data_IF_584824449335
#
_entry.id   IF_584824449335
#
_cell.length_a   1.000
_cell.length_b   1.000
_cell.length_c   1.000
_cell.angle_alpha   90.00
_cell.angle_beta   90.00
_cell.angle_gamma   90.00
#
_symmetry.space_group_name_H-M   'P 1'
#
loop_
_entity.id
_entity.type
_entity.pdbx_description
1 polymer ?
#
# COMPACT_ATOMS: atom_id res chain seq x y z
N UNK A 1 -8.20 3.04 33.70
CA UNK A 1 -7.09 2.67 33.20
C UNK A 1 -5.46 2.82 33.23
N UNK A 2 -4.67 1.79 33.20
CA UNK A 2 -3.04 2.51 33.25
C UNK A 2 -2.69 3.28 32.13
N UNK A 3 -1.54 4.46 32.29
CA UNK A 3 -1.48 5.00 31.48
C UNK A 3 -0.46 4.28 30.50
N UNK A 4 0.12 3.28 30.76
CA UNK A 4 1.12 2.52 30.22
C UNK A 4 -0.06 1.80 28.92
N UNK A 5 -1.44 0.91 29.03
CA UNK A 5 -2.10 1.07 28.26
C UNK A 5 -2.97 1.62 27.59
N UNK A 6 -3.00 3.09 27.37
CA UNK A 6 -3.07 3.83 26.59
C UNK A 6 -1.90 4.66 25.87
N UNK A 7 -0.69 4.33 26.31
CA UNK A 7 0.36 4.71 25.18
C UNK A 7 0.65 3.24 24.24
N UNK A 8 0.05 2.35 24.34
CA UNK A 8 0.28 1.01 23.34
C UNK A 8 -1.15 1.24 22.68
N UNK A 9 -2.04 1.83 22.92
CA UNK A 9 -3.38 1.69 21.63
C UNK A 9 -2.62 3.39 21.19
N UNK A 10 -1.98 4.30 21.87
CA UNK A 10 -2.08 5.45 20.57
C UNK A 10 -0.65 4.52 19.50
N UNK A 11 0.46 4.16 20.24
CA UNK A 11 1.38 3.30 18.98
C UNK A 11 0.44 2.61 17.93
N UNK A 12 -0.62 2.14 18.30
CA UNK A 12 -1.48 1.04 17.21
C UNK A 12 -2.14 1.98 16.40
N UNK A 13 -2.51 2.98 16.59
CA UNK A 13 -3.21 3.26 15.62
C UNK A 13 -2.25 4.17 15.12
N UNK A 14 -1.24 5.21 15.39
CA UNK A 14 -0.54 5.79 14.34
C UNK A 14 0.04 4.41 13.41
N UNK A 15 0.89 3.34 13.94
CA UNK A 15 0.90 2.32 12.67
C UNK A 15 0.21 1.85 11.77
N UNK A 16 -1.38 2.12 12.32
CA UNK A 16 -2.18 1.66 11.36
C UNK A 16 -2.30 2.66 10.72
N UNK A 17 -2.31 4.01 10.48
CA UNK A 17 -3.04 5.36 10.41
C UNK A 17 -1.62 5.70 8.95
N UNK A 18 -0.34 5.23 9.18
CA UNK A 18 1.02 5.53 8.79
C UNK A 18 0.86 4.16 7.71
N UNK A 19 0.30 3.04 7.50
CA UNK A 19 -0.17 2.20 6.74
C UNK A 19 -0.86 2.80 6.39
N UNK A 20 -2.12 3.50 5.87
CA UNK A 20 -3.23 3.63 5.31
C UNK A 20 -4.55 3.10 5.67
N UNK A 21 -4.55 2.82 6.71
CA UNK A 21 -6.13 2.38 7.42
C UNK A 21 -6.83 3.42 7.41
N UNK A 22 -8.13 3.24 7.07
CA UNK A 22 -9.24 4.36 7.15
C UNK A 22 -9.56 3.90 8.75
N UNK A 23 -9.80 5.43 8.96
CA UNK A 23 -10.20 5.25 10.50
C UNK A 23 -11.56 4.58 11.08
N UNK A 24 -12.47 4.25 10.46
CA UNK A 24 -13.12 2.98 10.61
C UNK A 24 -12.84 1.76 10.98
N UNK A 25 -11.55 1.54 9.84
CA UNK A 25 -11.43 0.07 9.86
C UNK A 25 -10.14 0.02 11.35
N UNK A 26 -9.45 1.37 11.52
CA UNK A 26 -9.07 1.41 12.90
C UNK A 26 -9.41 1.07 14.36
N UNK A 27 -10.64 1.61 13.89
CA UNK A 27 -11.99 1.20 15.63
C UNK A 27 -11.74 -0.30 15.38
N UNK A 28 -11.90 -0.54 14.17
CA UNK A 28 -12.73 -2.19 14.28
C UNK A 28 -11.37 -2.76 14.95
N UNK A 29 -10.30 -2.23 14.29
CA UNK A 29 -8.78 -3.60 14.37
C UNK A 29 -8.96 -3.41 16.18
N UNK A 30 -9.50 -2.26 16.49
CA UNK A 30 -9.13 -2.22 18.34
C UNK A 30 -10.09 -2.63 19.18
N UNK A 31 -11.29 -2.63 18.72
CA UNK A 31 -12.43 -3.50 19.00
C UNK A 31 -12.17 -4.89 19.23
N UNK A 32 -11.43 -5.19 18.17
CA UNK A 32 -10.78 -6.64 18.08
C UNK A 32 -10.11 -7.33 19.35
N UNK A 33 -9.36 -6.07 19.65
CA UNK A 33 -8.55 -6.34 20.66
C UNK A 33 -8.83 -6.91 22.00
N UNK A 34 -9.96 -6.03 22.05
CA UNK A 34 -10.81 -5.97 23.50
C UNK A 34 -11.57 -7.29 23.77
N UNK A 35 -11.84 -7.68 22.23
CA UNK A 35 -12.26 -9.23 21.98
C UNK A 35 -11.44 -10.41 22.16
N UNK A 36 -10.05 -9.78 22.17
CA UNK A 36 -8.90 -10.93 21.76
C UNK A 36 -9.33 -11.80 20.61
N UNK A 37 -9.86 -11.33 19.85
CA UNK A 37 -9.73 -11.50 18.68
C UNK A 37 -8.92 -11.64 17.66
N UNK A 38 -7.44 -12.09 18.13
CA UNK A 38 -6.52 -11.50 17.49
C UNK A 38 -6.09 -12.38 15.76
N UNK A 39 -6.81 -13.48 15.52
CA UNK A 39 -7.00 -13.79 14.27
C UNK A 39 -7.36 -12.78 12.99
N UNK A 40 -8.60 -12.25 13.63
CA UNK A 40 -9.85 -11.28 12.77
C UNK A 40 -8.39 -10.23 12.56
N UNK A 41 -8.01 -9.77 13.92
CA UNK A 41 -6.71 -8.60 13.54
C UNK A 41 -5.49 -9.17 12.34
N UNK A 42 -5.13 -10.00 12.09
CA UNK A 42 -4.36 -10.57 11.27
C UNK A 42 -5.12 -10.55 9.92
N UNK A 43 -6.19 -10.71 9.81
CA UNK A 43 -7.15 -10.44 8.49
C UNK A 43 -6.97 -9.59 7.84
N UNK A 44 -7.45 -8.39 8.90
CA UNK A 44 -7.15 -7.30 8.31
C UNK A 44 -5.87 -6.60 7.95
N UNK A 45 -5.02 -7.04 8.65
CA UNK A 45 -3.67 -6.31 8.19
C UNK A 45 -3.18 -7.08 7.04
N UNK A 46 -4.10 -8.69 6.73
CA UNK A 46 -3.18 -9.34 5.74
C UNK A 46 -4.07 -8.82 4.11
N UNK A 47 -5.56 -8.62 4.45
CA UNK A 47 -6.40 -7.67 3.48
C UNK A 47 -5.79 -6.37 2.93
N UNK A 48 -5.53 -5.72 4.05
CA UNK A 48 -4.87 -4.25 3.48
C UNK A 48 -3.76 -4.43 2.97
N UNK A 49 -3.10 -5.33 3.37
CA UNK A 49 -1.37 -5.60 2.72
C UNK A 49 -1.76 -5.68 1.03
N UNK A 50 -2.67 -6.58 0.85
CA UNK A 50 -3.17 -7.26 -0.52
C UNK A 50 -3.60 -6.18 -1.38
N UNK A 51 -4.40 -5.03 -0.47
CA UNK A 51 -4.78 -3.67 -1.53
C UNK A 51 -3.63 -3.05 -2.17
N UNK A 52 -2.68 -2.63 -0.81
CA UNK A 52 -1.81 -2.04 -1.39
C UNK A 52 -0.66 -2.49 -2.39
N UNK A 53 -0.67 -3.84 -2.07
CA UNK A 53 -0.16 -4.78 -3.53
C UNK A 53 -0.79 -4.43 -4.78
N UNK A 54 -1.58 -4.34 -4.39
CA UNK A 54 -2.46 -4.30 -6.26
C UNK A 54 -2.91 -2.92 -6.50
N UNK A 55 -2.33 -2.12 -5.67
CA UNK A 55 -2.79 -0.45 -6.01
C UNK A 55 -1.02 -0.27 -7.00
N UNK A 56 -0.04 -1.29 -6.02
CA UNK A 56 1.01 -0.88 -6.29
C UNK A 56 1.42 -1.24 -7.68
N UNK A 57 0.72 -2.22 -7.83
CA UNK A 57 0.99 -3.02 -9.22
C UNK A 57 0.29 -2.20 -10.61
N UNK A 58 -0.76 -1.49 -9.83
CA UNK A 58 -1.41 -0.82 -10.65
C UNK A 58 -0.59 0.27 -11.38
N UNK A 59 0.08 0.86 -10.15
CA UNK A 59 0.78 2.21 -10.64
C UNK A 59 1.98 1.80 -11.57
N UNK A 60 2.86 0.44 -11.09
CA UNK A 60 3.78 0.10 -11.72
C UNK A 60 3.94 -0.15 -13.20
N UNK A 61 2.42 -0.80 -13.58
CA UNK A 61 1.77 -0.92 -14.86
C UNK A 61 2.06 0.53 -15.99
N UNK A 62 1.27 1.67 -15.12
CA UNK A 62 1.26 2.74 -15.55
C UNK A 62 2.22 3.47 -15.93
N UNK A 63 3.64 3.14 -14.89
CA UNK A 63 5.27 3.52 -15.71
C UNK A 63 5.21 2.56 -16.44
N UNK A 64 4.99 1.17 -16.48
CA UNK A 64 5.53 0.22 -18.20
C UNK A 64 5.16 1.08 -19.04
N UNK A 65 3.95 1.44 -18.97
CA UNK A 65 3.50 2.10 -20.51
C UNK A 65 4.03 3.28 -21.00
N UNK A 66 4.35 4.28 -19.79
CA UNK A 66 5.07 5.41 -20.28
C UNK A 66 6.33 5.16 -20.55
N UNK A 67 7.32 4.24 -19.92
CA UNK A 67 8.25 3.73 -20.35
C UNK A 67 8.87 3.47 -22.15
N UNK A 68 7.58 2.42 -21.86
CA UNK A 68 7.34 1.78 -23.43
C UNK A 68 7.16 2.77 -24.69
N UNK A 69 6.54 3.87 -24.10
CA UNK A 69 6.14 5.25 -24.93
C UNK A 69 7.43 5.91 -25.74
N UNK A 70 7.77 6.41 -24.22
CA UNK A 70 9.32 6.67 -24.38
C UNK A 70 10.33 5.61 -25.31
N UNK A 71 10.95 5.12 -25.22
CA UNK A 71 11.17 3.78 -25.83
C UNK A 71 11.19 4.03 -27.04
N UNK A 72 9.60 3.91 -27.74
CA UNK A 72 9.39 3.89 -29.25
C UNK A 72 9.58 4.94 -29.46
N UNK A 73 9.25 6.42 -29.07
CA UNK A 73 9.67 7.80 -29.30
C UNK A 73 11.21 8.06 -29.50
N UNK A 74 12.23 7.07 -28.82
CA UNK A 74 13.56 6.94 -28.85
C UNK A 74 14.16 6.62 -30.13
N UNK A 75 13.34 5.50 -29.99
CA UNK A 75 13.87 4.75 -31.43
C UNK A 75 13.61 5.24 -32.80
N UNK A 76 11.73 5.96 -33.22
CA UNK A 76 12.13 6.70 -33.89
C UNK A 76 12.76 8.32 -34.45
N UNK A 77 13.23 8.64 -33.12
CA UNK A 77 14.08 9.90 -33.34
C UNK A 77 15.79 9.77 -33.47
N UNK A 78 16.26 7.94 -34.18
CA UNK A 78 16.99 7.74 -34.22
C UNK A 78 16.99 8.00 -35.77
N UNK A 79 17.87 8.38 -36.46
CA UNK A 79 18.46 8.40 -37.77
C UNK A 79 18.41 7.10 -38.83
N UNK A 80 17.91 6.97 -39.88
CA UNK A 80 18.01 5.88 -40.44
C UNK A 80 19.56 6.36 -41.25
N UNK A 81 20.75 6.05 -40.06
CA UNK A 81 22.13 6.33 -40.82
C UNK A 81 22.61 4.79 -41.16
N UNK A 82 22.34 4.10 -42.78
CA UNK A 82 23.17 3.05 -42.29
C UNK A 82 22.10 2.41 -43.43
N UNK A 83 22.35 2.97 -45.01
CA UNK A 83 22.48 2.72 -46.40
C UNK A 83 22.71 3.68 -47.31
N UNK A 84 23.60 3.96 -47.58
CA UNK A 84 24.06 3.94 -49.25
C UNK A 84 25.31 4.24 -49.06
#
# INVERSE_FOLDING_TARGET
MTAAAETDIFKIQRNLSDAGFAPSLIQKFLSLSQQKKRKEQYLLLARHRAELLEELHHTQYKIDCLDYMVYVMKKEDKPIDGHV
#
